data_IF_815782672876
#
_entry.id   IF_815782672876
#
_cell.length_a   1.000
_cell.length_b   1.000
_cell.length_c   1.000
_cell.angle_alpha   90.00
_cell.angle_beta   90.00
_cell.angle_gamma   90.00
#
_symmetry.space_group_name_H-M   'P 1'
#
loop_
_entity.id
_entity.type
_entity.pdbx_description
1 polymer ?
#
# COMPACT_ATOMS: atom_id res chain seq x y z
N UNK A 1 -4.36 -45.72 -4.01
CA UNK A 1 -3.50 -45.27 -3.71
C UNK A 1 -3.69 -44.06 -3.75
N UNK A 2 -4.10 -43.83 -3.61
CA UNK A 2 -3.84 -43.17 -3.87
C UNK A 2 -3.87 -42.18 -4.29
N UNK A 3 -4.46 -42.61 -3.52
CA UNK A 3 -3.64 -41.76 -3.67
C UNK A 3 -4.16 -40.30 -3.04
N UNK A 4 -4.54 -40.33 -3.76
CA UNK A 4 -4.02 -40.15 -3.37
C UNK A 4 -4.08 -39.03 -2.81
N UNK A 5 -4.61 -38.95 -2.62
CA UNK A 5 -3.74 -38.14 -2.71
C UNK A 5 -3.95 -37.43 -2.89
N UNK A 6 -4.19 -37.45 -2.57
CA UNK A 6 -3.76 -36.46 -2.66
C UNK A 6 -4.24 -35.51 -3.42
N UNK A 7 -4.33 -35.78 -3.22
CA UNK A 7 -4.83 -35.10 -3.21
C UNK A 7 -5.08 -33.65 -2.84
N UNK A 8 -5.53 -34.06 -3.15
CA UNK A 8 -5.89 -33.45 -2.83
C UNK A 8 -4.82 -32.51 -2.28
N UNK A 9 -4.86 -32.40 -2.38
CA UNK A 9 -3.97 -31.28 -2.48
C UNK A 9 -3.88 -30.51 -2.90
N UNK A 10 -4.28 -30.63 -4.25
CA UNK A 10 -4.29 -29.44 -5.47
C UNK A 10 -4.84 -28.22 -4.40
N UNK A 11 -5.67 -28.43 -3.91
CA UNK A 11 -6.60 -27.34 -3.69
C UNK A 11 -5.83 -26.45 -2.41
N UNK A 12 -4.87 -26.85 -2.01
CA UNK A 12 -4.34 -26.92 -0.16
C UNK A 12 -3.22 -25.71 -1.15
N UNK A 13 -3.08 -25.82 -2.47
CA UNK A 13 -1.68 -25.44 -3.07
C UNK A 13 -2.13 -24.07 -3.36
N UNK A 14 -3.61 -23.68 -3.34
CA UNK A 14 -3.55 -22.18 -3.84
C UNK A 14 -3.43 -21.16 -2.51
N UNK A 15 -3.65 -22.01 -1.35
CA UNK A 15 -2.99 -21.39 -0.10
C UNK A 15 -1.51 -21.31 0.07
N UNK A 16 -1.45 -21.69 -0.69
CA UNK A 16 0.79 -21.36 -0.27
C UNK A 16 0.73 -19.83 -1.13
N UNK A 17 0.03 -19.50 -1.80
CA UNK A 17 -0.08 -18.37 -2.27
C UNK A 17 -0.14 -17.04 -1.29
N UNK A 18 0.70 -16.14 -0.69
CA UNK A 18 0.18 -15.58 0.25
C UNK A 18 -0.31 -14.69 -0.04
N UNK A 19 -1.55 -13.94 0.70
CA UNK A 19 -2.67 -12.73 0.36
C UNK A 19 -1.70 -11.54 0.12
N UNK A 20 -2.31 -10.76 -0.73
CA UNK A 20 -1.79 -9.76 -1.55
C UNK A 20 -1.10 -8.47 -0.65
N UNK A 21 -0.26 -7.70 -1.25
CA UNK A 21 0.07 -6.75 -0.35
C UNK A 21 -0.86 -5.57 -1.51
N UNK A 22 -1.68 -4.53 -0.19
CA UNK A 22 -2.11 -3.65 -1.18
C UNK A 22 -1.59 -2.17 -1.28
N UNK A 23 -1.35 -1.59 -1.78
CA UNK A 23 -0.62 0.06 -1.86
C UNK A 23 -1.79 1.10 -2.08
N UNK A 24 -2.04 1.80 -1.51
CA UNK A 24 -3.09 2.75 -1.49
C UNK A 24 -2.64 3.95 -1.98
N UNK A 25 -2.64 4.31 -3.40
CA UNK A 25 -2.05 5.54 -3.91
C UNK A 25 -3.11 6.42 -3.70
N UNK A 26 -2.88 7.32 -3.17
CA UNK A 26 -3.72 8.93 -2.94
C UNK A 26 -2.34 10.65 -3.78
N UNK A 27 -3.45 11.31 -4.04
CA UNK A 27 -2.68 12.15 -4.39
C UNK A 27 -2.55 13.16 -3.19
N UNK A 28 -1.46 12.51 -2.64
CA UNK A 28 -1.40 13.57 -0.73
C UNK A 28 -0.08 14.00 -0.98
N UNK A 29 1.19 13.10 -1.93
CA UNK A 29 2.66 13.41 -2.17
C UNK A 29 3.08 12.19 -1.39
N UNK A 30 2.48 11.43 -0.70
CA UNK A 30 2.84 10.34 0.01
C UNK A 30 3.34 9.08 -0.92
N UNK A 31 2.62 9.09 -2.29
CA UNK A 31 2.43 7.78 -3.19
C UNK A 31 3.38 7.18 -3.11
N UNK A 32 4.85 7.73 -3.48
CA UNK A 32 6.24 7.19 -3.53
C UNK A 32 6.81 6.65 -2.43
N UNK A 33 6.23 6.62 -1.57
CA UNK A 33 7.28 6.12 -0.19
C UNK A 33 5.72 4.85 -0.27
N UNK A 34 4.90 5.05 -0.36
CA UNK A 34 3.63 4.00 -0.42
C UNK A 34 4.04 2.69 -1.24
N UNK A 35 4.41 2.96 -2.57
CA UNK A 35 4.55 1.99 -3.46
C UNK A 35 5.87 1.48 -2.91
N UNK A 36 6.56 2.24 -2.70
CA UNK A 36 7.98 1.29 -1.93
C UNK A 36 7.91 0.67 -1.02
N UNK A 37 7.50 0.81 0.03
CA UNK A 37 7.07 -0.10 1.09
C UNK A 37 5.98 -1.12 0.35
N UNK A 38 5.11 -0.81 0.05
CA UNK A 38 4.26 -1.86 -0.51
C UNK A 38 5.16 -2.71 -1.37
N UNK A 39 6.11 -2.31 -2.31
CA UNK A 39 7.02 -3.40 -3.07
C UNK A 39 7.76 -4.14 -1.51
N UNK A 40 8.72 -3.73 -0.79
CA UNK A 40 9.10 -4.06 0.25
C UNK A 40 8.89 -5.03 0.73
N UNK A 41 7.24 -4.95 1.36
CA UNK A 41 6.55 -5.84 2.12
C UNK A 41 6.40 -7.39 0.64
N UNK A 42 6.18 -6.43 0.07
CA UNK A 42 5.76 -7.98 -0.94
C UNK A 42 6.74 -8.71 -1.52
N UNK A 43 7.99 -8.01 -1.36
CA UNK A 43 9.87 -9.21 -1.01
C UNK A 43 9.16 -10.25 -0.19
N UNK A 44 9.19 -9.22 0.79
CA UNK A 44 9.14 -10.06 2.48
C UNK A 44 8.54 -10.98 2.89
N UNK A 45 7.41 -10.91 2.21
CA UNK A 45 5.89 -11.95 2.46
C UNK A 45 5.84 -13.01 0.98
N UNK A 46 6.87 -12.72 -0.29
CA UNK A 46 6.35 -14.05 -1.08
C UNK A 46 5.46 -13.40 -1.60
N UNK A 47 4.91 -12.15 -1.59
CA UNK A 47 3.44 -11.47 -2.14
C UNK A 47 3.22 -10.93 -3.29
N UNK A 48 2.11 -11.13 -3.67
CA UNK A 48 1.85 -10.14 -5.05
C UNK A 48 1.26 -8.39 -4.13
N UNK A 49 1.63 -7.88 -5.34
CA UNK A 49 1.25 -6.02 -5.26
C UNK A 49 0.53 -5.68 -5.58
N UNK A 50 -1.40 -5.21 -5.04
CA UNK A 50 -1.57 -4.58 -5.79
C UNK A 50 -1.84 -2.92 -5.49
N UNK A 51 -1.83 -2.19 -6.78
CA UNK A 51 -1.77 -0.90 -6.18
C UNK A 51 -3.10 -0.77 -6.82
N UNK A 52 -3.22 0.45 -5.78
CA UNK A 52 -5.21 0.78 -5.57
C UNK A 52 -5.44 2.24 -5.81
N UNK A 53 -4.90 2.84 -7.12
CA UNK A 53 -5.37 4.76 -7.00
C UNK A 53 -6.49 4.33 -6.50
N UNK A 54 -6.49 5.85 -5.91
CA UNK A 54 -8.12 5.84 -5.63
C UNK A 54 -7.95 7.41 -6.25
N UNK A 55 -8.89 8.03 -7.08
CA UNK A 55 -9.40 9.44 -7.53
C UNK A 55 -10.80 10.35 -6.93
N UNK A 56 -10.58 11.08 -6.79
CA UNK A 56 -12.06 11.97 -6.15
C UNK A 56 -12.82 11.85 -7.48
N UNK A 57 -14.23 11.81 -6.81
CA UNK A 57 -15.39 12.10 -8.25
C UNK A 57 -15.03 13.40 -8.88
N UNK A 58 -15.65 13.52 -9.81
CA UNK A 58 -15.85 14.63 -10.04
C UNK A 58 -14.46 15.28 -11.25
N UNK A 59 -13.39 14.33 -11.54
CA UNK A 59 -12.05 14.62 -11.96
C UNK A 59 -12.65 15.00 -13.64
N UNK A 60 -11.90 15.76 -13.97
CA UNK A 60 -12.08 16.36 -15.94
C UNK A 60 -10.96 14.82 -16.09
N UNK A 61 -11.83 14.18 -17.12
CA UNK A 61 -10.94 13.49 -18.05
C UNK A 61 -9.48 13.78 -18.51
N UNK A 62 -8.97 15.08 -18.54
CA UNK A 62 -7.50 15.42 -19.30
C UNK A 62 -6.88 15.32 -17.36
N UNK A 63 -7.37 15.60 -16.38
CA UNK A 63 -6.53 15.44 -14.87
C UNK A 63 -6.73 14.15 -14.37
N UNK A 64 -8.09 13.48 -15.03
CA UNK A 64 -7.82 12.25 -14.51
C UNK A 64 -6.63 11.14 -15.58
N UNK A 65 -6.34 11.61 -16.23
CA UNK A 65 -5.24 11.06 -17.45
C UNK A 65 -4.20 11.09 -16.79
N UNK A 66 -3.46 12.49 -16.47
CA UNK A 66 -2.83 13.46 -15.46
C UNK A 66 -2.34 12.32 -14.40
N UNK A 67 -3.22 11.84 -13.72
CA UNK A 67 -3.23 11.25 -12.48
C UNK A 67 -3.37 9.91 -12.77
N UNK A 68 -3.63 9.58 -13.69
CA UNK A 68 -3.13 7.87 -13.98
C UNK A 68 -1.86 7.88 -14.65
N UNK A 69 -1.62 8.29 -15.13
CA UNK A 69 -0.13 8.59 -15.51
C UNK A 69 1.34 8.61 -14.68
N UNK A 70 0.79 9.79 -14.10
CA UNK A 70 2.03 10.11 -12.69
C UNK A 70 1.81 8.80 -11.92
N UNK A 71 0.60 8.20 -11.00
CA UNK A 71 0.74 6.96 -10.39
C UNK A 71 1.18 5.92 -10.76
N UNK A 72 0.55 5.63 -12.18
CA UNK A 72 1.49 4.24 -12.75
C UNK A 72 2.68 4.33 -13.10
N UNK A 73 3.69 5.12 -12.68
CA UNK A 73 4.99 5.77 -13.08
C UNK A 73 5.55 5.68 -11.80
N UNK A 74 4.69 5.73 -10.52
CA UNK A 74 5.37 5.96 -9.45
C UNK A 74 4.82 4.29 -9.26
N UNK A 75 4.10 3.35 -9.12
CA UNK A 75 4.50 2.11 -9.29
C UNK A 75 5.63 1.29 -9.92
N UNK A 76 5.98 1.77 -11.65
CA UNK A 76 6.76 1.32 -12.01
C UNK A 76 8.27 1.58 -11.40
N UNK A 77 8.52 2.63 -11.03
CA UNK A 77 9.74 3.35 -10.29
C UNK A 77 9.84 2.17 -9.15
N UNK A 78 8.82 1.78 -8.27
CA UNK A 78 9.07 1.01 -7.12
C UNK A 78 9.27 -0.02 -7.65
N UNK A 79 8.79 -0.95 -8.48
CA UNK A 79 9.05 -2.19 -8.77
C UNK A 79 10.65 -1.93 -9.68
N UNK A 80 10.70 -1.42 -10.18
CA UNK A 80 12.22 -1.21 -10.94
C UNK A 80 13.36 -1.71 -10.18
N UNK A 81 12.86 -1.58 -9.06
CA UNK A 81 14.06 -2.53 -8.49
C UNK A 81 13.90 -3.71 -7.58
N UNK A 82 12.76 -4.20 -7.71
CA UNK A 82 11.94 -5.37 -7.76
C UNK A 82 11.58 -6.32 -8.83
N UNK A 83 12.53 -6.75 -9.33
CA UNK A 83 11.93 -7.47 -11.24
C UNK A 83 10.65 -8.42 -11.02
N UNK A 84 11.40 -8.85 -9.69
CA UNK A 84 10.20 -10.10 -9.87
C UNK A 84 8.67 -10.33 -9.24
N UNK A 85 8.80 -8.98 -8.93
CA UNK A 85 7.48 -9.27 -7.81
C UNK A 85 6.25 -9.05 -8.84
N UNK A 86 4.97 -10.19 -8.58
CA UNK A 86 3.89 -9.50 -9.28
C UNK A 86 3.50 -8.64 -8.97
N UNK A 87 2.27 -8.06 -10.15
CA UNK A 87 1.96 -6.60 -9.59
C UNK A 87 0.44 -6.40 -10.13
N UNK A 88 -0.31 -5.64 -9.54
CA UNK A 88 -1.38 -5.26 -10.52
C UNK A 88 -1.83 -3.97 -10.10
N UNK A 89 -2.88 -2.65 -11.31
CA UNK A 89 -2.96 -1.35 -11.19
C UNK A 89 -3.99 -1.32 -11.37
N UNK A 90 -4.93 -0.40 -10.35
CA UNK A 90 -6.19 -0.62 -10.84
C UNK A 90 -6.33 0.94 -10.31
N UNK A 91 -7.48 1.70 -10.96
CA UNK A 91 -8.00 3.08 -10.84
C UNK A 91 -9.53 2.73 -10.23
N UNK A 92 -9.68 3.52 -9.15
CA UNK A 92 -10.90 3.44 -8.65
C UNK A 92 -11.41 4.74 -7.90
N UNK A 93 -12.56 5.54 -8.65
CA UNK A 93 -13.11 6.85 -8.51
C UNK A 93 -13.82 6.42 -7.00
N UNK A 94 -13.91 7.40 -6.12
CA UNK A 94 -14.80 7.50 -4.35
C UNK A 94 -13.83 7.72 -3.44
N UNK A 95 -14.40 7.66 -2.11
CA UNK A 95 -13.81 8.04 -0.56
C UNK A 95 -12.77 7.29 -1.06
N UNK A 96 -11.01 7.82 -0.83
CA UNK A 96 -10.08 6.77 -0.47
C UNK A 96 -10.50 6.15 0.68
N UNK A 97 -10.45 6.73 2.01
CA UNK A 97 -10.95 5.68 3.29
C UNK A 97 -11.51 4.15 2.83
N UNK A 98 -13.08 4.92 2.40
CA UNK A 98 -13.98 3.92 2.61
C UNK A 98 -13.62 2.53 1.19
N UNK A 99 -12.99 3.45 -0.24
CA UNK A 99 -12.76 1.86 -1.23
C UNK A 99 -11.23 1.40 -0.48
N UNK A 100 -10.02 1.99 0.05
CA UNK A 100 -9.51 0.91 0.27
C UNK A 100 -9.57 0.06 1.62
N UNK A 101 -10.30 0.84 2.34
CA UNK A 101 -10.65 -0.60 3.11
C UNK A 101 -12.00 -1.66 2.25
N UNK A 102 -12.10 -1.36 1.72
CA UNK A 102 -13.04 -2.61 1.01
C UNK A 102 -11.82 -3.14 0.25
N UNK A 103 -10.96 -2.69 -0.61
CA UNK A 103 -10.19 -3.34 -1.69
C UNK A 103 -8.96 -4.27 -0.87
N UNK A 104 -8.83 -3.96 0.51
CA UNK A 104 -7.41 -4.70 1.47
C UNK A 104 -8.22 -5.81 1.70
N UNK A 105 -9.70 -5.80 1.63
CA UNK A 105 -10.08 -7.15 2.22
C UNK A 105 -9.57 -8.30 1.92
N UNK A 106 -8.98 -9.30 2.58
CA UNK A 106 -8.35 -10.48 2.26
C UNK A 106 -6.87 -10.30 1.90
N UNK A 107 -6.59 -9.14 2.16
CA UNK A 107 -5.07 -8.65 1.88
C UNK A 107 -4.46 -9.00 3.28
N UNK A 108 -2.95 -9.32 2.56
CA UNK A 108 -2.02 -9.21 4.14
C UNK A 108 -1.36 -7.98 4.52
N UNK A 109 -1.61 -7.35 4.17
CA UNK A 109 -1.40 -5.87 4.65
C UNK A 109 -1.67 -4.63 4.03
N UNK A 110 -2.37 -4.04 4.29
CA UNK A 110 -2.36 -2.38 3.64
C UNK A 110 -1.63 -1.36 3.48
N UNK A 111 -0.83 -0.75 2.97
CA UNK A 111 0.18 0.41 3.25
C UNK A 111 -0.62 1.48 2.75
N UNK A 112 -0.84 2.82 3.60
CA UNK A 112 -0.98 3.82 3.24
C UNK A 112 0.07 4.74 3.38
N UNK A 113 -0.13 6.03 3.29
CA UNK A 113 0.45 7.18 3.72
C UNK A 113 -0.21 7.85 4.94
N UNK A 114 0.90 8.39 6.00
CA UNK A 114 0.94 8.63 7.52
C UNK A 114 -0.17 10.07 6.66
N UNK A 115 -1.49 10.35 7.82
CA UNK A 115 -2.04 11.25 7.69
C UNK A 115 -1.16 12.57 7.69
N UNK A 116 -1.46 13.84 7.44
CA UNK A 116 -1.24 14.96 8.06
C UNK A 116 -1.92 15.23 9.11
N UNK A 117 -0.91 16.08 10.03
CA UNK A 117 -1.54 16.72 11.28
C UNK A 117 -2.75 17.06 11.53
N UNK A 118 -2.96 18.11 10.59
CA UNK A 118 -4.01 19.02 10.47
C UNK A 118 -4.91 18.27 9.39
N UNK A 119 -5.12 17.25 9.48
CA UNK A 119 -6.38 17.06 8.19
C UNK A 119 -7.30 16.62 8.66
N UNK A 120 -8.57 16.39 8.29
CA UNK A 120 -10.08 16.76 8.67
C UNK A 120 -10.41 15.26 8.31
N UNK A 121 -9.93 14.76 7.57
CA UNK A 121 -9.54 13.44 7.11
C UNK A 121 -8.69 12.49 6.76
N UNK A 122 -8.71 11.43 7.59
CA UNK A 122 -7.59 10.82 7.83
C UNK A 122 -7.69 9.49 7.28
N UNK A 123 -7.46 9.10 6.14
CA UNK A 123 -7.55 8.05 5.32
C UNK A 123 -6.56 6.97 6.05
N UNK A 124 -5.61 7.10 6.63
CA UNK A 124 -4.42 6.28 7.23
C UNK A 124 -5.26 5.62 8.25
N UNK A 125 -5.71 6.47 9.80
CA UNK A 125 -6.59 6.44 10.32
C UNK A 125 -8.31 5.38 10.44
N UNK A 126 -8.52 6.04 9.16
CA UNK A 126 -10.06 5.00 9.38
C UNK A 126 -9.49 3.86 8.89
N UNK A 127 -8.16 3.68 7.98
CA UNK A 127 -7.60 2.43 7.63
C UNK A 127 -7.55 1.44 8.85
N UNK A 128 -7.09 1.68 9.62
CA UNK A 128 -6.16 1.12 10.92
C UNK A 128 -7.34 0.74 11.56
N UNK A 129 -8.74 1.67 11.89
CA UNK A 129 -9.66 1.51 12.74
C UNK A 129 -10.83 0.46 11.81
N UNK A 130 -10.71 0.18 10.88
CA UNK A 130 -12.10 -0.29 9.67
C UNK A 130 -11.49 -1.51 8.74
N UNK A 131 -9.92 -1.59 8.94
CA UNK A 131 -9.69 -2.43 7.68
C UNK A 131 -10.06 -3.86 8.35
N UNK A 132 -9.84 -4.98 7.40
CA UNK A 132 -9.80 -5.98 8.18
C UNK A 132 -8.65 -6.61 8.16
N UNK A 133 -7.65 -5.86 7.63
CA UNK A 133 -6.33 -6.80 7.49
C UNK A 133 -4.98 -5.24 8.55
N UNK A 134 -4.25 -6.14 8.29
CA UNK A 134 -3.37 -5.35 9.02
C UNK A 134 -2.68 -4.08 8.40
N UNK A 135 -2.44 -2.61 8.50
CA UNK A 135 -2.27 -1.67 7.86
C UNK A 135 -0.84 -0.70 8.18
N UNK A 136 -0.20 -0.33 7.54
CA UNK A 136 1.43 -0.10 7.56
C UNK A 136 1.13 1.20 7.21
N UNK A 137 1.46 2.27 8.33
CA UNK A 137 1.38 3.89 8.07
C UNK A 137 2.49 4.10 7.59
N UNK A 138 3.11 4.82 5.98
CA UNK A 138 3.90 5.58 5.57
C UNK A 138 4.45 6.70 6.05
N UNK A 139 5.72 6.95 6.62
CA UNK A 139 6.00 8.61 7.20
C UNK A 139 6.85 9.42 6.11
N UNK A 140 6.73 10.11 5.76
CA UNK A 140 7.01 11.33 4.61
C UNK A 140 8.76 11.74 5.94
N UNK A 141 9.41 11.94 4.80
CA UNK A 141 10.91 12.49 5.35
C UNK A 141 11.04 13.91 6.13
N UNK A 142 9.73 14.53 6.06
CA UNK A 142 9.81 15.59 7.19
C UNK A 142 9.11 14.99 8.52
N UNK A 143 8.35 14.01 8.51
CA UNK A 143 7.79 13.37 9.87
C UNK A 143 9.16 12.72 10.96
N UNK A 144 9.70 12.05 9.99
CA UNK A 144 11.23 11.56 10.56
C UNK A 144 11.91 12.36 11.07
N UNK A 145 12.34 13.41 10.51
CA UNK A 145 12.71 14.95 11.02
C UNK A 145 12.52 15.16 12.71
N UNK A 146 11.37 15.06 12.48
CA UNK A 146 10.70 15.64 13.54
C UNK A 146 10.96 15.07 15.14
N UNK A 147 11.25 14.76 15.50
CA UNK A 147 12.00 13.53 16.94
C UNK A 147 12.49 14.15 17.40
N UNK A 148 12.41 14.87 16.96
CA UNK A 148 13.59 13.88 17.23
C UNK A 148 13.39 14.31 18.12
N UNK A 149 12.93 14.27 17.92
CA UNK A 149 13.58 14.14 17.39
C UNK A 149 13.62 13.96 18.04
N UNK A 150 13.37 14.11 18.56
CA UNK A 150 13.46 13.56 19.01
C UNK A 150 14.24 13.08 19.16
N UNK A 151 14.61 13.53 19.04
CA UNK A 151 15.49 12.61 18.74
C UNK A 151 15.77 12.54 19.47
N UNK A 152 15.92 12.48 19.17
CA UNK A 152 17.02 11.76 19.18
C UNK A 152 17.04 11.95 19.21
N UNK A 153 17.03 12.49 19.32
CA UNK A 153 18.23 12.25 19.55
C UNK A 153 18.38 11.90 19.58
N UNK A 154 18.78 11.94 19.42
CA UNK A 154 19.16 11.58 19.67
C UNK A 154 19.69 11.09 19.66
N UNK A 155 19.89 11.61 19.56
CA UNK A 155 20.61 11.40 19.48
C UNK A 155 21.38 10.58 19.63
N UNK A 156 21.05 11.23 20.05
CA UNK A 156 21.63 11.29 20.11
C UNK A 156 22.78 10.69 19.84
N UNK A 157 22.87 11.22 20.17
CA UNK A 157 23.59 11.22 20.50
C UNK A 157 24.23 11.22 20.46
N UNK A 158 23.78 11.06 21.29
CA UNK A 158 24.51 11.00 20.62
C UNK A 158 25.52 10.87 20.56
N UNK A 159 25.35 11.35 21.19
CA UNK A 159 25.53 10.82 21.12
C UNK A 159 26.13 11.32 20.74
#
# INVERSE_FOLDING_TARGET
>A
MQTSTTPSPAGTQSSRIPPDVVAGLVNDGMATLVAGAAVREAVHRGSRVRFVQVLPAGLSAEDRTEMDVAMFGVALRALHRQRRVPCTFETVEGDAALTLVERSRGAAILVVGRDAPDTDHSVGKYCQEHACCDVLTVAGPESSLQPAGAGEVTVRDES
#
